data_IF_921687374057
#
_entry.id   IF_921687374057
#
_cell.length_a   1.000
_cell.length_b   1.000
_cell.length_c   1.000
_cell.angle_alpha   90.00
_cell.angle_beta   90.00
_cell.angle_gamma   90.00
#
_symmetry.space_group_name_H-M   'P 1'
#
loop_
_entity.id
_entity.type
_entity.pdbx_description
1 polymer ?
#
# COMPACT_ATOMS: atom_id res chain seq x y z
N UNK A 1 0.10 7.03 13.78
CA UNK A 1 -0.48 7.95 14.81
C UNK A 1 -2.33 7.66 15.15
N UNK A 2 -2.76 7.87 13.85
CA UNK A 2 -4.48 7.96 14.19
C UNK A 2 -4.84 8.74 15.02
N UNK A 3 -4.15 10.00 14.77
CA UNK A 3 -5.01 11.00 15.75
C UNK A 3 -6.52 11.94 15.11
N UNK A 4 -7.44 12.19 15.88
CA UNK A 4 -8.54 12.66 15.39
C UNK A 4 -9.57 11.26 15.40
N UNK A 5 -9.16 10.29 15.57
CA UNK A 5 -9.93 9.06 15.63
C UNK A 5 -10.83 8.72 17.26
N UNK A 6 -10.54 9.35 18.12
CA UNK A 6 -10.76 9.42 19.55
C UNK A 6 -10.31 7.98 20.50
N UNK A 7 -9.86 6.91 19.63
CA UNK A 7 -9.43 5.80 19.95
C UNK A 7 -8.20 5.90 20.85
N UNK A 8 -7.36 6.53 20.96
CA UNK A 8 -5.89 7.01 21.82
C UNK A 8 -6.50 7.90 23.21
N UNK A 9 -7.25 8.56 22.81
CA UNK A 9 -8.37 9.34 24.09
C UNK A 9 -8.62 8.22 24.85
N UNK A 10 -9.74 7.12 24.31
CA UNK A 10 -10.62 6.40 25.35
C UNK A 10 -9.44 5.47 25.73
N UNK A 11 -8.61 4.96 24.97
CA UNK A 11 -7.18 4.60 25.84
C UNK A 11 -6.31 5.18 26.92
N UNK A 12 -6.23 6.36 26.61
CA UNK A 12 -5.49 7.50 27.07
C UNK A 12 -6.15 7.51 28.87
N UNK A 13 -7.54 7.30 28.82
CA UNK A 13 -8.97 7.22 29.96
C UNK A 13 -8.19 6.19 30.78
N UNK A 14 -8.14 4.81 30.41
CA UNK A 14 -7.97 4.02 31.05
C UNK A 14 -6.30 4.18 32.02
N UNK A 15 -5.44 4.93 31.36
CA UNK A 15 -4.28 4.91 32.65
C UNK A 15 -4.72 6.00 33.69
N UNK A 16 -3.65 5.09 35.10
CA UNK A 16 -3.52 5.62 36.10
C UNK A 16 -3.32 7.14 36.27
N UNK A 17 -3.97 8.31 37.15
CA UNK A 17 -3.76 9.55 37.11
C UNK A 17 -2.51 10.20 37.15
N UNK A 18 -1.30 9.40 37.72
CA UNK A 18 -0.06 9.21 37.51
C UNK A 18 0.94 8.99 36.66
N UNK A 19 0.20 8.62 35.53
CA UNK A 19 1.29 7.86 34.78
C UNK A 19 1.88 9.22 33.66
N UNK A 20 3.00 8.87 32.86
CA UNK A 20 3.98 9.44 32.48
C UNK A 20 3.57 9.69 31.14
N UNK A 21 2.54 10.53 30.51
CA UNK A 21 1.97 10.45 29.36
C UNK A 21 3.13 11.33 28.39
N UNK A 22 3.91 12.00 28.89
CA UNK A 22 5.15 12.71 27.89
C UNK A 22 5.96 11.75 26.84
N UNK A 23 6.40 10.87 27.79
CA UNK A 23 7.29 9.57 27.84
C UNK A 23 6.50 8.52 26.68
N UNK A 24 5.41 8.25 27.26
CA UNK A 24 4.38 7.31 26.11
C UNK A 24 4.20 8.11 24.55
N UNK A 25 4.09 9.39 24.50
CA UNK A 25 3.50 9.70 23.29
C UNK A 25 4.86 9.97 22.44
N UNK A 26 6.06 10.25 23.22
CA UNK A 26 7.79 10.41 23.00
C UNK A 26 7.99 8.66 22.15
N UNK A 27 7.59 7.87 23.15
CA UNK A 27 7.79 6.56 22.51
C UNK A 27 7.07 6.20 21.37
N UNK A 28 5.22 6.14 21.63
CA UNK A 28 5.24 5.75 20.53
C UNK A 28 5.13 6.72 18.99
N UNK A 29 5.76 7.69 19.22
CA UNK A 29 6.07 8.67 17.91
C UNK A 29 7.50 8.00 17.05
N UNK A 30 8.36 8.26 17.86
CA UNK A 30 9.45 7.26 17.96
C UNK A 30 9.46 5.86 17.12
N UNK A 31 8.48 4.94 17.87
CA UNK A 31 8.05 3.46 17.05
C UNK A 31 7.78 3.50 16.14
N UNK A 32 6.14 4.30 16.21
CA UNK A 32 5.77 4.54 14.50
C UNK A 32 6.31 5.06 13.25
N UNK A 33 7.75 6.33 13.68
CA UNK A 33 8.90 6.16 12.75
C UNK A 33 9.71 5.26 12.42
N UNK A 34 10.13 4.55 12.86
CA UNK A 34 10.94 3.45 12.96
C UNK A 34 10.57 1.86 12.13
N UNK A 35 8.95 2.09 12.50
CA UNK A 35 8.34 1.23 11.51
C UNK A 35 8.24 1.87 10.55
N UNK A 36 7.83 2.85 10.22
CA UNK A 36 7.37 3.33 8.82
C UNK A 36 8.55 3.48 8.02
N UNK A 37 9.77 3.71 8.37
CA UNK A 37 11.24 3.64 7.93
C UNK A 37 11.37 1.99 7.69
N UNK A 38 11.30 1.46 8.59
CA UNK A 38 11.47 0.18 8.29
C UNK A 38 10.63 -0.72 7.20
N UNK A 39 9.17 -0.28 6.97
CA UNK A 39 8.43 -0.54 5.84
C UNK A 39 8.68 -0.28 5.02
N UNK A 40 8.74 1.28 4.84
CA UNK A 40 9.08 1.90 3.54
C UNK A 40 10.77 1.16 2.78
N UNK A 41 11.78 0.73 3.82
CA UNK A 41 12.62 -0.01 3.18
C UNK A 41 12.47 -1.21 2.72
N UNK A 42 11.79 -1.87 2.86
CA UNK A 42 11.17 -3.33 2.75
C UNK A 42 10.62 -3.27 1.79
N UNK A 43 9.39 -2.14 1.70
CA UNK A 43 8.74 -2.24 -0.04
C UNK A 43 9.50 -1.72 -0.55
N UNK A 44 10.34 -0.95 -0.94
CA UNK A 44 11.28 -0.19 -1.72
C UNK A 44 12.41 -1.39 -2.20
N UNK A 45 12.55 -2.21 -1.41
CA UNK A 45 13.78 -3.26 -2.06
C UNK A 45 12.70 -4.17 -3.13
N UNK A 46 11.31 -4.62 -2.97
CA UNK A 46 10.39 -5.38 -3.35
C UNK A 46 9.60 -5.17 -4.35
N UNK A 47 9.64 -3.58 -4.45
CA UNK A 47 10.22 -2.64 -5.76
C UNK A 47 10.52 -2.80 -6.75
N UNK A 48 12.06 -2.56 -6.22
CA UNK A 48 12.96 -2.91 -6.69
C UNK A 48 13.78 -3.93 -7.89
N UNK A 49 13.49 -4.89 -7.20
CA UNK A 49 13.23 -6.23 -7.67
C UNK A 49 12.38 -6.69 -8.94
N UNK A 50 10.79 -6.23 -9.06
CA UNK A 50 9.85 -6.44 -9.36
C UNK A 50 10.37 -5.32 -10.45
N UNK A 51 10.51 -3.95 -10.10
CA UNK A 51 11.45 -3.23 -11.81
C UNK A 51 11.87 -3.83 -12.48
N UNK A 52 13.45 -4.21 -11.99
CA UNK A 52 14.42 -4.54 -12.53
C UNK A 52 13.85 -6.11 -13.74
N UNK A 53 12.99 -6.72 -12.74
CA UNK A 53 12.46 -8.13 -13.43
C UNK A 53 11.22 -7.93 -14.69
N UNK A 54 10.70 -6.68 -13.90
CA UNK A 54 9.80 -6.12 -15.11
C UNK A 54 10.40 -5.75 -16.48
N UNK A 55 11.25 -4.75 -16.30
CA UNK A 55 12.25 -4.02 -17.26
C UNK A 55 13.03 -5.02 -17.88
N UNK A 56 13.48 -6.27 -17.65
CA UNK A 56 14.00 -7.42 -17.95
C UNK A 56 13.43 -8.03 -19.00
N UNK A 57 12.16 -8.69 -18.65
CA UNK A 57 10.94 -9.17 -19.07
C UNK A 57 10.53 -8.08 -20.35
N UNK A 58 10.49 -6.95 -20.54
CA UNK A 58 9.63 -5.59 -21.44
C UNK A 58 10.85 -5.94 -22.33
N UNK A 59 12.44 -5.73 -22.32
CA UNK A 59 13.08 -5.81 -23.10
C UNK A 59 13.07 -7.28 -24.21
N UNK A 60 13.12 -8.45 -23.44
CA UNK A 60 13.36 -9.86 -23.76
C UNK A 60 11.85 -10.15 -24.96
N UNK A 61 10.77 -9.56 -24.55
CA UNK A 61 9.39 -9.40 -25.31
C UNK A 61 9.92 -8.35 -26.70
N UNK A 62 10.37 -7.38 -26.61
CA UNK A 62 10.45 -6.66 -27.44
C UNK A 62 11.67 -7.25 -28.30
N UNK A 63 12.69 -8.09 -27.95
CA UNK A 63 13.79 -9.13 -28.73
C UNK A 63 13.42 -9.99 -29.51
N UNK A 64 12.09 -10.68 -28.69
CA UNK A 64 11.60 -11.44 -29.84
C UNK A 64 10.34 -11.01 -31.15
N UNK A 65 9.57 -9.78 -30.66
CA UNK A 65 9.83 -8.76 -31.53
C UNK A 65 10.42 -8.89 -33.04
N UNK A 66 11.43 -7.98 -32.56
CA UNK A 66 12.43 -8.19 -33.39
C UNK A 66 12.67 -9.25 -34.42
N UNK A 67 12.82 -10.61 -33.49
CA UNK A 67 13.00 -11.73 -34.97
C UNK A 67 11.87 -11.64 -35.43
N UNK A 68 10.82 -11.47 -35.14
CA UNK A 68 9.70 -11.29 -35.79
C UNK A 68 10.09 -10.70 -37.43
N UNK A 69 9.52 -9.26 -37.02
CA UNK A 69 10.08 -8.39 -38.36
C UNK A 69 11.40 -8.42 -39.10
N UNK A 70 12.36 -9.25 -38.13
CA UNK A 70 13.75 -9.60 -39.24
C UNK A 70 13.94 -11.26 -39.12
N UNK A 71 12.73 -11.80 -39.76
CA UNK A 71 12.36 -13.20 -39.83
C UNK A 71 13.83 -13.72 -41.09
N UNK A 72 14.50 -14.29 -40.76
CA UNK A 72 15.99 -14.88 -41.41
C UNK A 72 17.68 -13.99 -40.89
N UNK A 73 17.63 -13.42 -40.04
CA UNK A 73 18.89 -12.67 -39.51
C UNK A 73 19.31 -13.58 -38.46
N UNK A 74 18.00 -14.11 -37.54
CA UNK A 74 18.14 -15.01 -36.35
C UNK A 74 17.45 -16.28 -36.38
N UNK A 75 18.29 -17.44 -35.81
CA UNK A 75 16.99 -18.84 -36.14
C UNK A 75 16.79 -18.99 -35.29
N UNK A 76 17.19 -18.83 -33.95
CA UNK A 76 17.01 -18.97 -32.27
C UNK A 76 16.99 -17.69 -31.40
N UNK A 77 16.33 -17.45 -30.51
CA UNK A 77 16.41 -17.02 -29.47
C UNK A 77 17.69 -16.77 -28.46
N UNK A 78 18.22 -17.78 -28.46
CA UNK A 78 19.73 -18.23 -27.99
C UNK A 78 20.73 -17.43 -28.49
N UNK A 79 20.76 -17.77 -30.15
CA UNK A 79 21.49 -16.94 -31.01
C UNK A 79 21.58 -15.35 -30.83
N UNK A 80 19.86 -14.68 -30.30
CA UNK A 80 20.15 -13.12 -30.60
C UNK A 80 20.39 -13.10 -29.46
N UNK A 81 20.01 -13.92 -28.46
CA UNK A 81 20.75 -13.77 -26.48
C UNK A 81 22.53 -13.20 -26.48
N UNK A 82 22.97 -14.32 -27.61
CA UNK A 82 24.32 -14.72 -27.77
C UNK A 82 24.87 -13.77 -28.35
N UNK A 83 24.31 -12.70 -29.73
CA UNK A 83 24.54 -11.63 -30.44
C UNK A 83 24.75 -10.48 -29.86
N UNK A 84 23.51 -10.34 -29.26
CA UNK A 84 23.07 -8.85 -28.42
C UNK A 84 23.00 -9.41 -27.31
N UNK A 85 23.72 -8.91 -26.54
CA UNK A 85 23.79 -8.89 -24.93
C UNK A 85 22.28 -8.10 -24.70
N UNK A 86 22.03 -7.98 -23.29
CA UNK A 86 20.78 -7.15 -22.58
C UNK A 86 21.47 -5.79 -22.82
N UNK A 87 22.74 -5.24 -22.52
CA UNK A 87 23.57 -4.30 -22.47
C UNK A 87 23.56 -3.68 -23.62
N UNK A 88 23.83 -4.34 -25.13
CA UNK A 88 23.94 -3.94 -26.06
C UNK A 88 22.72 -3.06 -26.97
N UNK A 89 21.37 -4.33 -26.24
CA UNK A 89 20.01 -3.90 -26.39
C UNK A 89 19.83 -2.59 -26.01
N UNK A 90 20.05 -2.36 -25.06
CA UNK A 90 19.96 -1.04 -24.33
C UNK A 90 20.15 0.07 -24.84
N UNK A 91 21.18 0.40 -25.70
CA UNK A 91 22.30 1.10 -25.89
C UNK A 91 21.88 1.60 -27.32
N UNK A 92 21.18 0.48 -27.95
CA UNK A 92 20.40 0.51 -29.49
C UNK A 92 19.40 1.31 -28.73
N UNK A 93 18.28 0.45 -27.87
CA UNK A 93 16.89 1.49 -27.80
C UNK A 93 17.11 2.92 -27.14
N UNK A 94 18.02 3.29 -26.15
CA UNK A 94 18.31 4.33 -25.82
C UNK A 94 18.51 5.22 -26.95
N UNK A 95 19.16 4.74 -28.49
CA UNK A 95 19.52 5.46 -29.96
C UNK A 95 18.62 5.77 -30.31
N UNK A 96 17.68 5.14 -30.03
CA UNK A 96 16.19 4.78 -30.62
C UNK A 96 16.57 4.18 -32.01
N UNK A 97 17.20 3.22 -31.53
CA UNK A 97 17.49 2.19 -33.15
C UNK A 97 18.12 2.57 -34.43
N UNK A 98 19.13 4.09 -33.99
CA UNK A 98 19.42 4.95 -35.33
C UNK A 98 20.63 3.81 -35.28
N UNK A 99 20.94 3.66 -36.54
CA UNK A 99 22.19 3.18 -36.91
C UNK A 99 22.55 1.82 -36.52
N UNK A 100 21.82 1.37 -36.08
CA UNK A 100 21.70 -0.20 -36.14
C UNK A 100 21.53 -1.44 -36.78
N UNK A 101 20.72 -0.91 -37.52
CA UNK A 101 20.50 -2.26 -38.87
C UNK A 101 19.10 -2.30 -38.50
N UNK A 102 18.73 -1.65 -37.08
CA UNK A 102 17.32 -2.12 -36.88
C UNK A 102 16.03 -1.44 -36.81
N UNK A 103 16.19 -0.21 -37.73
CA UNK A 103 15.82 0.99 -38.10
C UNK A 103 14.09 1.06 -37.75
N UNK A 104 13.37 0.03 -38.27
CA UNK A 104 12.08 -0.32 -38.35
C UNK A 104 11.68 -0.17 -37.03
N UNK A 105 12.34 -1.28 -35.92
CA UNK A 105 12.23 -1.24 -34.45
C UNK A 105 11.74 0.20 -34.04
N UNK A 106 11.97 1.57 -34.10
CA UNK A 106 11.82 2.48 -33.30
C UNK A 106 10.27 2.87 -33.50
N UNK A 107 9.54 2.01 -34.78
CA UNK A 107 7.69 2.95 -35.16
C UNK A 107 6.99 1.44 -33.98
N UNK A 108 7.87 0.48 -33.68
CA UNK A 108 6.74 -0.91 -32.93
C UNK A 108 7.36 -0.86 -32.29
N UNK A 109 8.32 -0.57 -31.69
CA UNK A 109 8.77 -0.64 -29.86
C UNK A 109 7.68 0.11 -29.21
N UNK A 110 7.55 -0.23 -27.60
CA UNK A 110 6.98 0.56 -26.67
C UNK A 110 7.61 1.31 -25.73
N UNK A 111 9.75 0.83 -25.60
CA UNK A 111 10.42 1.91 -24.98
C UNK A 111 10.03 1.25 -24.10
N UNK A 112 10.75 0.22 -23.34
CA UNK A 112 10.75 0.25 -22.00
C UNK A 112 11.11 0.93 -21.45
N UNK A 113 10.35 1.62 -20.06
CA UNK A 113 10.16 2.51 -19.30
C UNK A 113 10.73 2.29 -17.49
N UNK A 114 11.74 2.16 -17.34
CA UNK A 114 11.55 1.86 -15.58
C UNK A 114 10.65 2.78 -14.91
N UNK A 115 10.15 3.85 -14.83
CA UNK A 115 9.61 4.43 -14.15
C UNK A 115 8.39 4.77 -14.76
N UNK A 116 7.52 4.21 -15.82
CA UNK A 116 6.45 3.89 -15.71
C UNK A 116 5.94 2.51 -15.46
N UNK A 117 6.79 1.83 -15.45
CA UNK A 117 6.75 0.22 -14.60
C UNK A 117 6.51 0.36 -12.93
N UNK A 118 7.44 1.17 -12.67
CA UNK A 118 7.28 1.25 -11.43
C UNK A 118 5.94 1.80 -10.36
N UNK A 119 5.39 3.15 -11.63
CA UNK A 119 4.22 4.23 -10.97
C UNK A 119 3.37 3.22 -11.29
N UNK A 120 2.87 2.50 -12.14
CA UNK A 120 1.79 1.28 -12.53
C UNK A 120 2.04 0.52 -11.07
N UNK A 121 3.07 -0.06 -10.62
CA UNK A 121 3.03 -0.68 -9.71
C UNK A 121 2.68 -0.23 -8.17
N UNK A 122 3.37 0.94 -8.41
CA UNK A 122 2.97 1.69 -6.75
C UNK A 122 2.01 2.10 -6.21
N UNK A 123 0.59 1.93 -7.00
CA UNK A 123 -0.49 2.92 -6.79
C UNK A 123 -1.48 2.02 -5.83
N UNK A 124 -2.01 2.44 -4.84
CA UNK A 124 -3.20 1.64 -4.15
C UNK A 124 -3.17 0.27 -3.95
N UNK A 125 -4.24 0.07 -3.68
CA UNK A 125 -4.25 -1.30 -3.13
C UNK A 125 -3.41 -2.37 -3.80
N UNK A 126 -3.70 -2.13 -5.56
CA UNK A 126 -2.83 -3.03 -6.42
C UNK A 126 -1.30 -3.52 -5.82
N UNK A 127 -0.39 -2.77 -5.28
CA UNK A 127 0.51 -2.76 -5.09
C UNK A 127 0.71 -3.76 -4.13
N UNK A 128 -0.02 -4.22 -2.98
CA UNK A 128 0.23 -5.29 -1.43
C UNK A 128 -0.66 -6.39 -2.56
N UNK A 129 -1.77 -6.68 -3.48
CA UNK A 129 -2.10 -7.40 -3.70
C UNK A 129 -1.68 -8.15 -5.61
N UNK A 130 -1.25 -7.61 -6.17
CA UNK A 130 -0.41 -7.66 -7.77
C UNK A 130 0.95 -7.71 -7.38
N UNK A 131 1.65 -6.65 -7.09
CA UNK A 131 3.15 -6.58 -6.95
C UNK A 131 4.04 -7.46 -6.09
N UNK A 132 3.69 -7.15 -4.38
CA UNK A 132 3.75 -8.43 -3.68
C UNK A 132 3.90 -9.62 -3.90
N UNK A 133 2.52 -10.41 -4.45
CA UNK A 133 2.22 -11.62 -4.34
C UNK A 133 3.06 -12.30 -5.92
N UNK A 134 3.35 -11.35 -7.29
CA UNK A 134 4.61 -11.37 -7.87
C UNK A 134 5.42 -11.93 -7.53
N UNK A 135 5.73 -10.50 -6.77
CA UNK A 135 7.20 -10.92 -6.43
C UNK A 135 7.94 -12.21 -5.45
N UNK A 136 6.51 -12.67 -5.12
CA UNK A 136 6.77 -13.60 -3.96
C UNK A 136 6.92 -15.22 -4.52
N UNK A 137 5.67 -14.82 -5.75
CA UNK A 137 6.20 -15.90 -6.82
C UNK A 137 7.54 -16.78 -6.87
N UNK A 138 8.60 -15.60 -6.96
CA UNK A 138 9.82 -15.68 -7.71
C UNK A 138 10.87 -16.23 -6.10
N UNK A 139 10.64 -16.13 -5.16
CA UNK A 139 10.91 -17.02 -3.85
C UNK A 139 11.12 -18.52 -3.86
N UNK A 140 12.20 -18.95 -3.26
CA UNK A 140 12.12 -20.73 -2.71
C UNK A 140 11.01 -20.51 -1.87
N UNK A 141 10.24 -21.98 -2.10
CA UNK A 141 8.34 -22.32 -1.71
C UNK A 141 7.50 -21.02 -1.15
N UNK A 142 7.29 -20.73 -1.93
CA UNK A 142 6.02 -19.10 -2.31
C UNK A 142 5.47 -19.66 -1.40
N UNK A 143 4.38 -20.86 -1.03
CA UNK A 143 3.52 -20.93 0.00
C UNK A 143 4.06 -19.86 1.58
N UNK A 144 5.01 -20.94 1.51
CA UNK A 144 5.35 -20.13 2.86
C UNK A 144 5.47 -18.49 3.30
N UNK A 145 5.89 -17.84 2.15
CA UNK A 145 6.13 -16.59 2.37
C UNK A 145 4.53 -15.77 1.74
N UNK A 146 3.87 -16.29 1.26
CA UNK A 146 2.52 -16.28 0.98
C UNK A 146 1.74 -15.67 2.09
N UNK A 147 1.36 -17.09 2.90
CA UNK A 147 1.10 -17.50 4.62
C UNK A 147 1.55 -16.61 5.09
N UNK A 148 3.12 -16.06 5.39
CA UNK A 148 3.79 -15.04 6.63
C UNK A 148 3.09 -13.10 6.32
N UNK A 149 3.19 -13.49 4.67
CA UNK A 149 2.89 -11.58 3.88
C UNK A 149 1.23 -11.20 4.74
N UNK A 150 0.20 -12.51 4.37
CA UNK A 150 -1.00 -11.91 4.31
C UNK A 150 -1.33 -11.93 5.77
N UNK A 151 -0.60 -13.38 6.48
CA UNK A 151 -0.86 -12.76 8.12
C UNK A 151 -0.46 -11.83 8.63
N UNK A 152 0.78 -11.06 8.27
CA UNK A 152 1.37 -9.91 8.85
C UNK A 152 0.04 -8.61 8.56
N UNK A 153 -0.25 -8.94 7.40
CA UNK A 153 -1.47 -7.61 6.74
C UNK A 153 -2.86 -7.98 7.76
N UNK A 154 -3.06 -9.01 7.61
CA UNK A 154 -4.32 -9.43 8.67
C UNK A 154 -4.17 -8.96 10.01
N UNK A 155 -2.92 -8.83 10.82
CA UNK A 155 -2.41 -8.62 12.10
C UNK A 155 -2.68 -7.14 12.41
N UNK A 156 -2.05 -6.41 11.07
CA UNK A 156 -2.06 -4.80 10.77
C UNK A 156 -3.17 -4.44 11.07
N UNK A 157 -4.11 -4.83 10.10
CA UNK A 157 -5.55 -4.42 9.84
C UNK A 157 -6.12 -4.93 11.39
N UNK A 158 -6.11 -5.91 11.81
CA UNK A 158 -6.94 -5.92 13.06
C UNK A 158 -6.39 -4.98 14.29
N UNK A 159 -5.23 -5.00 14.67
CA UNK A 159 -4.74 -3.88 15.47
C UNK A 159 -5.32 -2.73 15.38
N UNK A 160 -5.41 -2.23 14.48
CA UNK A 160 -6.07 -0.97 14.17
C UNK A 160 -7.40 -0.94 14.27
N UNK A 161 -8.29 -1.79 13.79
CA UNK A 161 -9.72 -2.10 13.93
C UNK A 161 -10.50 -1.89 15.37
N UNK A 162 -9.12 -3.10 16.47
CA UNK A 162 -9.63 -2.71 17.46
C UNK A 162 -9.27 -1.19 18.23
N UNK A 163 -8.36 -0.56 18.25
CA UNK A 163 -8.64 1.01 18.39
C UNK A 163 -9.24 1.58 17.68
N UNK A 164 -9.80 2.02 16.71
CA UNK A 164 -10.83 2.25 16.39
C UNK A 164 -12.12 1.93 17.05
N UNK A 165 -12.79 0.92 17.28
CA UNK A 165 -14.15 0.28 17.66
C UNK A 165 -14.11 0.78 19.34
N UNK A 166 -12.88 0.50 19.94
CA UNK A 166 -12.84 1.05 21.28
C UNK A 166 -13.58 2.30 21.52
N UNK A 167 -13.18 2.94 20.35
CA UNK A 167 -12.63 4.42 20.34
C UNK A 167 -14.42 4.94 20.10
N UNK A 168 -14.78 4.00 19.30
CA UNK A 168 -16.56 4.72 19.09
C UNK A 168 -17.18 3.87 20.39
N UNK A 169 -16.76 2.70 21.19
CA UNK A 169 -17.80 1.75 22.18
C UNK A 169 -18.06 3.08 23.06
N UNK A 170 -16.31 3.72 23.78
CA UNK A 170 -16.15 4.07 24.74
C UNK A 170 -16.71 5.34 24.60
N UNK A 171 -17.08 6.01 23.27
CA UNK A 171 -17.76 7.44 23.26
C UNK A 171 -19.17 7.05 23.33
N UNK A 172 -20.00 6.26 22.85
CA UNK A 172 -21.29 6.15 22.84
C UNK A 172 -21.90 5.40 24.08
N UNK A 173 -21.20 4.69 24.84
CA UNK A 173 -21.08 4.14 26.40
C UNK A 173 -21.50 5.43 27.43
N UNK A 174 -20.26 6.31 27.06
CA UNK A 174 -20.34 7.18 27.73
C UNK A 174 -21.34 8.60 27.87
N UNK A 175 -21.89 8.30 26.47
CA UNK A 175 -22.71 9.64 26.23
C UNK A 175 -24.22 9.04 26.92
N UNK A 176 -24.42 7.61 27.58
CA UNK A 176 -25.72 7.29 28.25
C UNK A 176 -26.69 7.19 27.24
N UNK A 177 -27.06 7.05 25.67
CA UNK A 177 -27.82 7.41 24.65
C UNK A 177 -28.39 6.17 25.13
N UNK A 178 -27.45 4.81 25.39
CA UNK A 178 -27.98 3.59 25.34
C UNK A 178 -27.74 2.64 26.77
N UNK A 179 -28.18 2.37 27.67
CA UNK A 179 -27.74 1.27 28.53
C UNK A 179 -28.37 -0.21 28.16
N UNK A 180 -27.03 -0.30 27.73
CA UNK A 180 -26.37 -2.21 27.60
C UNK A 180 -25.87 -2.58 28.23
N UNK A 181 -25.23 -4.08 28.13
CA UNK A 181 -24.14 -4.10 28.06
C UNK A 181 -22.94 -4.41 27.16
N UNK A 182 -22.05 -3.61 27.77
CA UNK A 182 -20.73 -3.59 26.74
C UNK A 182 -20.81 -4.61 25.46
N UNK A 183 -20.98 -5.75 25.67
CA UNK A 183 -20.82 -7.36 25.01
C UNK A 183 -21.80 -7.00 23.78
N UNK A 184 -23.46 -6.89 24.42
CA UNK A 184 -24.28 -6.57 23.48
C UNK A 184 -24.43 -5.52 22.93
N UNK A 185 -23.75 -4.06 23.02
CA UNK A 185 -23.06 -3.04 22.07
C UNK A 185 -22.48 -3.13 21.46
N UNK A 186 -21.51 -3.86 21.78
CA UNK A 186 -20.50 -4.19 20.42
C UNK A 186 -20.84 -5.04 19.15
N UNK A 187 -21.70 -6.34 19.83
CA UNK A 187 -21.91 -7.19 18.70
C UNK A 187 -23.18 -6.55 17.70
N UNK A 188 -24.09 -5.50 18.60
CA UNK A 188 -24.86 -4.70 17.59
C UNK A 188 -23.90 -3.87 16.71
N UNK A 189 -23.16 -3.10 16.90
CA UNK A 189 -22.41 -2.52 16.00
C UNK A 189 -21.70 -2.83 14.95
N UNK A 190 -20.73 -3.86 15.24
CA UNK A 190 -20.44 -5.00 14.29
C UNK A 190 -21.28 -5.67 13.61
N UNK A 191 -22.54 -5.59 13.84
CA UNK A 191 -23.51 -6.36 12.57
C UNK A 191 -23.82 -4.75 11.94
N UNK A 192 -24.25 -4.15 12.38
CA UNK A 192 -24.54 -2.91 11.76
C UNK A 192 -23.47 -2.33 10.88
N UNK A 193 -22.18 -2.38 10.67
CA UNK A 193 -20.84 -2.60 10.36
C UNK A 193 -20.76 -3.59 9.40
N UNK A 194 -21.01 -4.85 9.62
CA UNK A 194 -21.12 -5.78 8.42
C UNK A 194 -22.29 -5.60 7.34
N UNK A 195 -23.72 -4.99 7.87
CA UNK A 195 -24.30 -5.06 6.83
C UNK A 195 -24.22 -3.82 6.10
N UNK A 196 -23.54 -2.79 6.50
CA UNK A 196 -22.93 -0.90 5.82
C UNK A 196 -21.89 -2.05 4.71
N UNK A 197 -21.05 -2.72 5.11
CA UNK A 197 -19.90 -3.08 4.25
C UNK A 197 -19.91 -4.39 3.01
N UNK A 198 -21.52 -5.15 3.23
CA UNK A 198 -21.64 -5.69 1.97
C UNK A 198 -21.91 -4.71 1.02
N UNK A 199 -21.82 -3.66 0.86
CA UNK A 199 -21.62 -2.46 0.08
C UNK A 199 -20.23 -2.17 -0.83
N UNK A 200 -19.67 -2.69 -0.24
CA UNK A 200 -17.93 -2.51 -1.16
C UNK A 200 -17.48 -4.09 -1.28
N UNK A 201 -18.45 -5.37 -1.08
CA UNK A 201 -18.69 -6.86 -1.96
C UNK A 201 -19.15 -6.37 -3.04
N UNK A 202 -19.70 -5.53 -3.60
CA UNK A 202 -20.32 -5.73 -4.63
C UNK A 202 -19.83 -5.52 -5.74
N UNK A 203 -19.66 -5.45 -7.12
CA UNK A 203 -19.22 -5.18 -8.54
C UNK A 203 -18.03 -4.42 -8.32
N UNK A 204 -18.88 -3.06 -8.16
CA UNK A 204 -18.04 -1.92 -8.25
C UNK A 204 -17.66 -1.71 -6.69
N UNK A 205 -17.31 -2.61 -6.21
CA UNK A 205 -16.74 -2.51 -4.73
C UNK A 205 -15.73 -1.63 -4.40
N UNK A 206 -14.68 -1.61 -5.35
CA UNK A 206 -13.23 -1.34 -5.26
C UNK A 206 -13.79 0.38 -5.63
N UNK A 207 -14.73 1.25 -6.32
CA UNK A 207 -14.92 2.38 -6.50
C UNK A 207 -15.35 3.09 -5.63
N UNK A 208 -16.23 2.13 -4.95
CA UNK A 208 -16.97 2.31 -3.61
C UNK A 208 -15.68 3.02 -2.52
N UNK A 209 -14.43 1.73 -2.20
CA UNK A 209 -13.52 1.99 -1.56
C UNK A 209 -12.86 3.10 -1.86
N UNK A 210 -12.57 3.47 -2.93
CA UNK A 210 -11.15 4.24 -3.63
C UNK A 210 -12.18 5.71 -2.91
N UNK A 211 -13.43 5.67 -3.51
CA UNK A 211 -14.34 6.81 -3.13
C UNK A 211 -14.02 7.41 -1.17
N UNK A 212 -14.88 6.95 -0.95
CA UNK A 212 -14.24 6.60 0.48
C UNK A 212 -13.10 6.90 1.51
N UNK A 213 -12.28 6.63 0.65
CA UNK A 213 -10.83 6.33 1.69
C UNK A 213 -10.26 8.06 1.00
N UNK A 214 -10.13 8.49 -0.52
CA UNK A 214 -10.27 10.15 -0.53
C UNK A 214 -10.77 11.19 0.00
N UNK A 215 -11.87 10.80 0.39
CA UNK A 215 -12.96 11.63 0.97
C UNK A 215 -13.03 11.92 2.07
N UNK A 216 -13.26 10.56 2.86
CA UNK A 216 -13.45 10.44 4.44
C UNK A 216 -12.32 10.55 5.25
N UNK A 217 -10.86 10.03 4.71
CA UNK A 217 -9.94 9.97 5.48
C UNK A 217 -9.54 11.21 5.19
N UNK A 218 -9.12 11.75 4.37
CA UNK A 218 -8.50 13.17 4.45
C UNK A 218 -8.65 14.23 5.10
N UNK A 219 -10.00 14.69 4.36
CA UNK A 219 -10.93 16.01 5.01
C UNK A 219 -11.12 16.04 6.42
N UNK A 220 -11.65 14.77 6.60
CA UNK A 220 -12.49 14.48 8.04
C UNK A 220 -11.21 14.41 9.18
N UNK A 221 -10.44 13.82 9.04
CA UNK A 221 -9.34 14.01 10.13
C UNK A 221 -8.47 14.93 10.34
N UNK A 222 -8.79 15.70 8.78
CA UNK A 222 -7.52 17.21 9.77
C UNK A 222 -8.63 18.06 10.46
N UNK A 223 -10.04 17.95 9.49
CA UNK A 223 -11.10 18.76 10.51
C UNK A 223 -11.29 18.65 11.63
N UNK A 224 -10.98 17.10 11.84
CA UNK A 224 -11.34 17.50 13.68
C UNK A 224 -9.80 17.67 14.22
N UNK A 225 -8.72 17.09 13.58
CA UNK A 225 -7.67 17.55 14.46
C UNK A 225 -7.33 18.55 14.67
N UNK A 226 -7.98 19.67 13.68
CA UNK A 226 -7.71 21.08 13.94
C UNK A 226 -8.60 21.77 15.24
N UNK A 227 -9.89 21.19 15.34
CA UNK A 227 -11.14 21.56 16.48
C UNK A 227 -10.52 20.87 17.34
N UNK A 228 -9.93 19.85 17.66
CA UNK A 228 -9.43 19.22 18.99
C UNK A 228 -8.26 20.47 19.52
N UNK A 229 -7.61 20.77 18.76
CA UNK A 229 -6.22 21.73 18.84
C UNK A 229 -6.81 23.34 19.44
N UNK A 230 -8.08 23.47 18.87
CA UNK A 230 -8.44 24.63 19.67
C UNK A 230 -8.89 24.69 19.93
N UNK A 231 -10.13 23.58 20.60
CA UNK A 231 -10.82 23.48 21.41
C UNK A 231 -10.04 23.15 22.85
N UNK A 232 -8.88 22.78 22.86
CA UNK A 232 -8.14 22.66 23.72
C UNK A 232 -7.47 23.47 24.13
N UNK A 233 -6.71 24.26 22.96
CA UNK A 233 -5.80 25.93 23.70
C UNK A 233 -6.90 27.46 23.82
N UNK A 234 -7.66 27.35 23.14
CA UNK A 234 -8.20 28.02 23.29
C UNK A 234 -9.64 28.43 24.36
N UNK A 235 -10.55 27.45 24.16
CA UNK A 235 -11.43 27.20 24.39
C UNK A 235 -11.65 26.65 26.39
N UNK A 236 -10.60 25.56 26.74
CA UNK A 236 -10.27 24.71 27.50
C UNK A 236 -9.26 25.89 28.54
N UNK A 237 -8.68 26.38 27.61
CA UNK A 237 -7.31 27.34 28.38
C UNK A 237 -6.28 26.86 28.36
N UNK A 238 -4.89 26.92 28.06
CA UNK A 238 -3.75 26.35 28.29
C UNK A 238 -2.90 26.93 29.06
N UNK A 239 -3.74 27.53 30.22
CA UNK A 239 -2.78 28.59 31.81
C UNK A 239 -3.59 27.74 32.78
#
# INVERSE_FOLDING_TARGET
>A
MGLGFGGLVAFGSYNPIKNNCKKDAYLLSAANLATSLYTAFCVFCVLGFMGHKGYTSCIQSEMVTLMEIYSGKFASLQELQNTISLDDYKLMMDNKFVGSGFENMANVSKYCDYATIISQAAEGTGLAFVVFTEAILQFPIPPLWSLMFFMMLLMLGLGSMFGTLEGVITSLNDSQLVRLEKPVFTGILCGISCLIGLLFVTKAGQYWVALFDQFTGTYALLCVAFFEIIAVIYVYGYK
#
